data_IF_673057770527
#
_entry.id   IF_673057770527
#
_cell.length_a   1.000
_cell.length_b   1.000
_cell.length_c   1.000
_cell.angle_alpha   90.00
_cell.angle_beta   90.00
_cell.angle_gamma   90.00
#
_symmetry.space_group_name_H-M   'P 1'
#
loop_
_entity.id
_entity.type
_entity.pdbx_description
1 polymer ?
#
# COMPACT_ATOMS: atom_id res chain seq x y z
N UNK A 1 -7.88 2.02 -12.86
CA UNK A 1 -6.38 2.76 -13.23
C UNK A 1 -5.57 2.05 -13.32
N UNK A 2 -5.95 0.95 -14.26
CA UNK A 2 -5.10 -0.40 -14.61
C UNK A 2 -4.14 -0.40 -15.50
N UNK A 3 -3.65 0.70 -16.08
CA UNK A 3 -2.94 1.03 -17.98
C UNK A 3 -1.61 0.31 -16.53
N UNK A 4 -1.33 -1.01 -16.71
CA UNK A 4 0.18 -1.11 -16.86
C UNK A 4 0.99 -0.63 -17.07
N UNK A 5 1.50 0.59 -16.71
CA UNK A 5 2.96 1.24 -16.91
C UNK A 5 3.98 0.57 -17.10
N UNK A 6 4.81 0.70 -18.15
CA UNK A 6 6.21 0.56 -18.14
C UNK A 6 7.39 1.11 -17.08
N UNK A 7 8.50 0.98 -16.43
CA UNK A 7 8.57 1.26 -15.66
C UNK A 7 9.66 2.18 -16.01
N UNK A 8 9.61 2.49 -17.82
CA UNK A 8 10.82 3.58 -18.24
C UNK A 8 9.53 4.83 -18.43
N UNK A 9 8.46 4.40 -18.10
CA UNK A 9 7.54 5.69 -18.49
C UNK A 9 6.97 6.19 -16.77
N UNK A 10 7.64 5.93 -16.11
CA UNK A 10 7.23 6.02 -14.52
C UNK A 10 7.83 7.57 -14.45
N UNK A 11 6.26 8.50 -13.94
CA UNK A 11 6.69 9.96 -13.31
C UNK A 11 5.74 9.98 -11.73
N UNK A 12 6.57 10.56 -11.27
CA UNK A 12 6.46 11.23 -9.79
C UNK A 12 5.27 12.50 -9.41
N UNK A 13 4.38 12.44 -9.13
CA UNK A 13 3.09 13.46 -9.14
C UNK A 13 4.07 14.48 -8.58
N UNK A 14 5.14 14.76 -7.75
CA UNK A 14 6.04 15.49 -7.46
C UNK A 14 7.31 15.72 -8.40
N UNK A 15 7.03 16.79 -9.57
CA UNK A 15 8.29 17.19 -10.47
C UNK A 15 9.03 18.16 -9.15
N UNK A 16 10.52 17.69 -8.99
CA UNK A 16 11.47 18.72 -8.44
C UNK A 16 11.58 19.66 -9.35
N UNK A 17 11.17 20.84 -9.09
CA UNK A 17 11.22 21.98 -10.20
C UNK A 17 11.99 23.18 -9.58
N UNK A 18 13.19 22.62 -8.55
CA UNK A 18 13.83 23.55 -8.19
C UNK A 18 13.51 25.12 -6.64
N UNK A 19 11.95 24.67 -6.70
CA UNK A 19 11.12 25.15 -5.80
C UNK A 19 11.09 23.99 -4.59
N UNK A 20 11.85 24.29 -3.52
CA UNK A 20 11.48 23.70 -2.50
C UNK A 20 10.24 22.84 -1.71
N UNK A 21 10.27 21.69 -2.68
CA UNK A 21 9.36 20.63 -1.97
C UNK A 21 10.38 19.64 -1.74
N UNK A 22 10.39 19.27 -0.10
CA UNK A 22 10.67 18.42 0.27
C UNK A 22 10.91 16.80 -0.28
N UNK A 23 11.38 16.57 -0.44
CA UNK A 23 11.32 14.95 -1.75
C UNK A 23 10.90 13.90 -0.05
N UNK A 24 10.31 13.54 -0.51
CA UNK A 24 9.83 12.56 0.63
C UNK A 24 10.81 11.25 0.99
N UNK A 25 11.26 10.97 -0.12
CA UNK A 25 12.63 9.90 -0.10
C UNK A 25 13.93 10.68 -0.34
N UNK A 26 15.15 10.81 0.12
CA UNK A 26 15.82 11.79 -0.42
C UNK A 26 16.33 11.46 -1.81
N UNK A 27 16.36 10.39 -2.42
CA UNK A 27 16.61 9.60 -3.74
C UNK A 27 16.07 9.66 -4.49
N UNK A 28 16.00 10.03 -5.53
CA UNK A 28 15.36 9.36 -6.96
C UNK A 28 15.53 8.39 -7.04
N UNK A 29 14.38 7.38 -6.94
CA UNK A 29 14.41 5.58 -7.38
C UNK A 29 15.10 5.35 -8.48
N UNK A 30 16.25 4.85 -8.54
CA UNK A 30 17.01 4.16 -9.51
C UNK A 30 15.61 3.36 -10.68
N UNK A 31 15.88 3.16 -12.18
CA UNK A 31 14.97 2.12 -12.75
C UNK A 31 14.60 0.97 -12.10
N UNK A 32 15.98 -0.21 -11.43
CA UNK A 32 15.62 -1.41 -10.67
C UNK A 32 15.09 -1.17 -9.58
N UNK A 33 14.61 -0.01 -9.25
CA UNK A 33 13.77 0.44 -7.37
C UNK A 33 12.39 0.99 -8.02
N UNK A 34 12.13 1.11 -9.35
CA UNK A 34 11.25 1.81 -9.62
C UNK A 34 10.14 0.02 -10.10
N UNK A 35 11.16 -0.66 -10.79
CA UNK A 35 10.72 -1.49 -10.99
C UNK A 35 10.27 -2.64 -10.10
N UNK A 36 10.95 -2.92 -9.31
CA UNK A 36 10.51 -3.31 -7.75
C UNK A 36 9.18 -2.74 -7.07
N UNK A 37 9.24 -1.90 -6.77
CA UNK A 37 8.16 -0.72 -6.41
C UNK A 37 6.93 -1.00 -7.49
N UNK A 38 6.79 -1.46 -8.76
CA UNK A 38 5.85 -1.91 -9.28
C UNK A 38 5.69 -3.05 -9.22
N UNK A 39 6.17 -4.40 -8.96
CA UNK A 39 6.30 -5.34 -8.45
C UNK A 39 6.01 -5.54 -7.05
N UNK A 40 5.82 -5.06 -6.42
CA UNK A 40 5.18 -4.93 -4.61
C UNK A 40 3.96 -3.45 -5.43
N UNK A 41 3.65 -3.25 -5.95
CA UNK A 41 2.09 -2.55 -5.59
C UNK A 41 1.35 -3.75 -6.28
N UNK A 42 1.47 -4.39 -7.85
CA UNK A 42 1.24 -5.35 -7.87
C UNK A 42 1.01 -6.80 -6.87
N UNK A 43 1.69 -7.04 -6.33
CA UNK A 43 1.42 -8.23 -4.84
C UNK A 43 0.42 -7.45 -4.22
N UNK A 44 0.67 -6.29 -3.94
CA UNK A 44 -0.45 -5.09 -2.96
C UNK A 44 -1.41 -5.46 -3.25
N UNK A 45 -2.07 -4.97 -4.25
CA UNK A 45 -3.24 -4.88 -5.29
C UNK A 45 -4.01 -6.60 -5.60
N UNK A 46 -3.27 -7.17 -5.54
CA UNK A 46 -3.69 -8.43 -5.36
C UNK A 46 -4.25 -8.92 -4.23
N UNK A 47 -2.98 -8.74 -2.95
CA UNK A 47 -3.57 -9.05 -1.75
C UNK A 47 -4.92 -8.44 -1.23
N UNK A 48 -5.10 -7.07 -1.57
CA UNK A 48 -5.68 -6.36 -1.47
C UNK A 48 -7.39 -6.86 -1.96
N UNK A 49 -7.23 -6.98 -3.69
CA UNK A 49 -8.50 -7.83 -3.76
C UNK A 49 -9.12 -9.02 -3.13
N UNK A 50 -7.79 -9.80 -2.62
CA UNK A 50 -8.10 -10.83 -1.38
C UNK A 50 -8.70 -10.68 -0.59
N UNK A 51 -7.88 -9.70 0.11
CA UNK A 51 -8.73 -9.43 1.66
C UNK A 51 -8.72 -7.62 1.82
N UNK A 52 -9.33 -7.06 1.26
CA UNK A 52 -9.55 -5.36 1.44
C UNK A 52 -10.08 -4.83 2.96
N UNK A 53 -10.26 -5.77 3.49
CA UNK A 53 -10.81 -5.06 5.13
C UNK A 53 -9.31 -5.54 6.02
N UNK A 54 -8.10 -5.91 5.33
CA UNK A 54 -6.85 -6.08 6.33
C UNK A 54 -5.75 -5.01 6.25
N UNK A 55 -5.67 -4.25 7.52
CA UNK A 55 -4.96 -3.13 7.43
C UNK A 55 -3.89 -2.89 7.03
N UNK A 56 -3.02 -4.14 7.03
CA UNK A 56 -1.53 -4.29 6.74
C UNK A 56 -1.20 -4.04 5.34
N UNK A 57 -2.11 -4.84 4.47
CA UNK A 57 -1.73 -4.81 2.70
C UNK A 57 -2.31 -3.06 2.70
N UNK A 58 -2.89 -2.49 2.98
CA UNK A 58 -3.25 -0.97 2.50
C UNK A 58 -1.75 -0.16 3.46
N UNK A 59 -1.38 -0.56 4.84
CA UNK A 59 0.03 -0.25 4.90
C UNK A 59 1.27 -0.10 4.29
N UNK A 60 1.09 -1.32 3.80
CA UNK A 60 1.89 -1.81 2.67
C UNK A 60 2.25 -1.31 1.02
N UNK A 61 0.93 -0.96 0.83
CA UNK A 61 0.57 -0.48 -0.41
C UNK A 61 1.41 1.51 -0.28
N UNK A 62 0.58 1.63 0.50
CA UNK A 62 0.83 3.19 0.98
C UNK A 62 2.47 3.39 1.32
N UNK A 63 3.62 2.33 1.79
CA UNK A 63 4.79 2.69 2.24
C UNK A 63 5.59 2.35 0.60
N UNK A 64 5.19 1.53 -0.59
CA UNK A 64 5.72 1.50 -1.80
C UNK A 64 5.05 2.85 -2.72
N UNK A 65 4.07 3.09 -2.40
CA UNK A 65 3.46 4.68 -3.27
C UNK A 65 4.39 5.95 -2.41
N UNK A 66 4.93 5.91 -1.28
CA UNK A 66 5.46 7.13 -0.71
C UNK A 66 7.09 6.91 -1.67
N UNK A 67 7.42 5.39 -1.56
CA UNK A 67 8.95 5.37 -2.41
C UNK A 67 8.77 5.89 -3.90
N UNK A 68 7.71 5.53 -4.59
CA UNK A 68 7.27 6.28 -5.54
C UNK A 68 7.06 7.31 -5.78
N UNK A 69 6.91 8.49 -4.93
CA UNK A 69 6.56 10.06 -4.78
C UNK A 69 5.64 10.06 -4.95
N UNK A 70 4.19 9.20 -4.90
CA UNK A 70 2.68 9.14 -4.93
C UNK A 70 2.18 10.17 -3.54
N UNK A 71 2.28 10.75 -2.75
CA UNK A 71 2.08 11.21 -1.32
C UNK A 71 0.68 11.17 -0.96
N UNK A 72 -0.23 11.74 -2.28
CA UNK A 72 -1.46 11.62 -1.88
C UNK A 72 -2.06 10.50 -1.99
N UNK A 73 -1.75 9.53 -2.56
CA UNK A 73 -2.55 8.03 -2.77
C UNK A 73 -1.64 7.10 -1.68
N UNK A 74 -0.80 7.72 -1.14
CA UNK A 74 0.18 6.83 -0.09
C UNK A 74 -0.54 7.20 1.02
N UNK A 75 -1.00 8.94 1.69
CA UNK A 75 -2.10 9.22 2.43
C UNK A 75 -3.07 8.79 2.82
N UNK A 76 -3.72 8.83 1.53
CA UNK A 76 -4.97 8.00 1.59
C UNK A 76 -4.97 6.54 1.56
N UNK A 77 -4.19 5.75 1.56
CA UNK A 77 -3.86 4.47 1.59
C UNK A 77 -4.00 4.43 3.22
N UNK A 78 -2.74 4.70 4.04
CA UNK A 78 -2.21 4.81 5.18
C UNK A 78 -3.49 5.71 6.27
N UNK A 79 -4.16 6.48 5.66
CA UNK A 79 -5.61 6.94 6.51
C UNK A 79 -6.75 5.53 6.15
N UNK A 80 -7.04 4.67 5.29
CA UNK A 80 -7.66 3.79 5.52
C UNK A 80 -7.15 2.53 6.21
N UNK A 81 -5.46 2.27 6.33
CA UNK A 81 -4.83 1.36 7.18
C UNK A 81 -5.38 1.79 8.64
N UNK A 82 -5.38 3.10 8.85
CA UNK A 82 -6.08 3.45 10.57
C UNK A 82 -7.00 3.34 10.91
N UNK A 83 -7.70 3.67 9.54
CA UNK A 83 -9.22 3.21 10.28
C UNK A 83 -9.65 1.88 10.51
N UNK A 84 -9.20 1.19 9.43
CA UNK A 84 -9.23 -0.27 9.20
C UNK A 84 -8.70 -0.60 10.77
N UNK A 85 -7.25 -0.15 11.11
CA UNK A 85 -6.59 -0.95 12.58
C UNK A 85 -8.00 -0.08 13.47
N UNK A 86 -8.50 0.96 13.40
CA UNK A 86 -9.24 1.51 15.12
C UNK A 86 -10.41 0.54 14.81
N UNK A 87 -11.06 -0.27 13.32
CA UNK A 87 -12.41 -0.96 13.76
C UNK A 87 -11.66 -2.34 14.52
N UNK A 88 -10.35 -3.15 14.06
CA UNK A 88 -10.15 -4.02 14.23
C UNK A 88 -9.99 -4.06 15.74
N UNK A 89 -9.08 -3.01 16.60
CA UNK A 89 -9.00 -2.99 17.99
C UNK A 89 -10.38 -2.48 18.67
N UNK A 90 -10.93 -1.56 18.11
CA UNK A 90 -12.53 -0.98 19.15
C UNK A 90 -13.09 -2.32 19.09
N UNK A 91 -13.91 -3.02 20.41
CA UNK A 91 -14.36 -3.97 21.08
C UNK A 91 -15.83 -4.11 20.29
N UNK A 92 -16.30 -2.70 19.86
CA UNK A 92 -17.83 -2.42 19.05
C UNK A 92 -17.71 -3.16 17.65
N UNK A 93 -16.76 -3.58 17.10
CA UNK A 93 -16.51 -3.63 15.52
C UNK A 93 -16.22 -5.51 15.57
N UNK A 94 -16.25 -6.24 16.52
CA UNK A 94 -16.15 -7.95 16.60
C UNK A 94 -16.58 -8.54 15.65
N UNK A 95 -18.06 -8.24 15.37
CA UNK A 95 -18.79 -9.09 14.56
C UNK A 95 -18.50 -8.50 13.06
N UNK A 96 -17.57 -7.41 12.81
CA UNK A 96 -17.27 -6.64 11.60
C UNK A 96 -16.53 -7.49 10.80
N UNK A 97 -16.83 -7.23 9.44
CA UNK A 97 -16.10 -7.92 8.33
C UNK A 97 -14.77 -7.98 8.23
N UNK A 98 -14.32 -6.14 8.85
CA UNK A 98 -12.81 -6.25 9.32
C UNK A 98 -12.45 -7.48 10.24
N UNK A 99 -12.96 -7.78 11.09
CA UNK A 99 -12.30 -8.11 12.70
C UNK A 99 -11.97 -9.60 11.72
N UNK A 100 -13.25 -10.36 11.25
CA UNK A 100 -13.70 -11.80 10.63
C UNK A 100 -12.33 -11.68 9.22
N UNK A 101 -12.12 -10.94 8.09
CA UNK A 101 -10.93 -10.97 7.40
C UNK A 101 -9.90 -11.05 8.05
N UNK A 102 -9.30 -10.46 9.05
CA UNK A 102 -8.28 -10.25 9.79
C UNK A 102 -7.98 -11.71 10.40
N UNK A 103 -8.66 -12.11 10.57
CA UNK A 103 -8.95 -13.72 11.40
C UNK A 103 -8.25 -14.62 10.42
N UNK A 104 -8.97 -14.36 9.65
CA UNK A 104 -9.01 -15.19 8.05
C UNK A 104 -7.38 -15.16 7.52
N UNK A 105 -6.83 -13.67 7.60
CA UNK A 105 -5.63 -13.65 6.85
C UNK A 105 -4.57 -14.14 7.80
N UNK A 106 -4.28 -14.05 9.43
CA UNK A 106 -3.76 -14.86 10.13
C UNK A 106 -3.83 -16.43 9.94
N UNK A 107 -4.94 -17.28 9.74
CA UNK A 107 -5.00 -18.45 9.77
C UNK A 107 -4.60 -19.05 7.72
N UNK A 108 -5.01 -18.16 7.10
CA UNK A 108 -4.35 -18.26 5.38
C UNK A 108 -3.06 -18.54 5.64
N UNK A 109 -2.62 -17.16 6.25
CA UNK A 109 -0.62 -17.26 6.45
C UNK A 109 -0.06 -18.75 7.15
N UNK A 110 -0.91 -19.05 8.20
CA UNK A 110 -0.05 -20.50 8.90
C UNK A 110 -0.58 -21.77 7.68
N UNK A 111 -2.10 -21.70 7.33
CA UNK A 111 -2.44 -22.69 6.18
C UNK A 111 -1.32 -22.66 4.79
N UNK A 112 -0.97 -21.44 4.32
CA UNK A 112 0.03 -22.00 3.00
C UNK A 112 1.37 -21.89 3.89
N UNK A 113 1.77 -22.24 4.63
CA UNK A 113 2.94 -22.33 5.44
C UNK A 113 3.51 -23.90 5.39
N UNK A 114 2.38 -24.04 4.87
CA UNK A 114 2.63 -26.44 5.24
C UNK A 114 3.41 -26.52 3.61
#
# INVERSE_FOLDING_TARGET
>A
MDRYWEANLWQPTIISDGASVQQFVPLRPTFSEVEKCRESLRACTKALALFPYTPCHWRNRSAVLLKLEFPELAATDAYKALVLMTCVFDGKFLDSRVWLEMGMVVWYRDAVKV
#
